data_IF_819830142437
#
_entry.id   IF_819830142437
#
_cell.length_a   1.000
_cell.length_b   1.000
_cell.length_c   1.000
_cell.angle_alpha   90.00
_cell.angle_beta   90.00
_cell.angle_gamma   90.00
#
_symmetry.space_group_name_H-M   'P 1'
#
loop_
_entity.id
_entity.type
_entity.pdbx_description
1 polymer ?
#
# COMPACT_ATOMS: atom_id res chain seq x y z
N UNK A 1 11.61 0.18 -1.20
CA UNK A 1 11.77 1.41 -1.58
C UNK A 1 9.66 1.65 -2.26
N UNK A 2 9.00 1.01 -1.91
CA UNK A 2 7.87 1.07 -1.51
C UNK A 2 6.71 1.17 -2.77
N UNK A 3 7.67 1.35 -4.17
CA UNK A 3 7.39 1.41 -5.36
C UNK A 3 6.65 -0.11 -5.96
N UNK A 4 5.37 -0.13 -5.69
CA UNK A 4 4.61 -1.43 -5.64
C UNK A 4 3.56 -0.95 -5.55
N UNK A 5 2.55 -1.23 -6.88
CA UNK A 5 1.19 -1.11 -6.47
C UNK A 5 -0.22 -1.58 -5.76
N UNK A 6 0.80 -2.40 -4.82
CA UNK A 6 -0.21 -3.72 -4.02
C UNK A 6 0.94 -2.62 -2.54
N UNK A 7 0.97 -2.08 -2.47
CA UNK A 7 1.88 -1.20 -1.01
C UNK A 7 0.92 -1.26 -0.18
N UNK A 8 1.16 -1.81 1.34
CA UNK A 8 0.65 -1.31 2.10
C UNK A 8 0.64 0.04 2.73
N UNK A 9 0.39 0.91 1.60
CA UNK A 9 0.38 2.34 2.65
C UNK A 9 -0.07 3.61 3.46
N UNK A 10 -1.18 2.53 3.42
CA UNK A 10 -1.65 2.83 4.87
C UNK A 10 -2.20 1.81 5.62
N UNK A 11 -1.59 2.02 7.32
CA UNK A 11 -1.56 0.61 7.88
C UNK A 11 -2.94 1.63 8.93
N UNK A 12 -4.10 0.77 9.18
CA UNK A 12 -4.71 0.55 10.13
C UNK A 12 -4.97 0.19 11.39
N UNK A 13 -4.75 0.66 12.73
CA UNK A 13 -4.34 -0.16 13.73
C UNK A 13 -5.44 -0.12 15.11
N UNK A 14 -6.20 -0.70 15.35
CA UNK A 14 -7.35 -1.12 16.47
C UNK A 14 -6.62 0.12 17.56
N UNK A 15 -6.95 0.71 18.06
CA UNK A 15 -7.31 1.79 19.47
C UNK A 15 -6.06 1.01 20.18
N UNK A 16 -6.18 -0.29 20.68
CA UNK A 16 -6.01 -0.96 21.84
C UNK A 16 -4.94 -1.54 21.92
N UNK A 17 -4.22 -1.78 20.79
CA UNK A 17 -2.94 -2.39 20.69
C UNK A 17 -1.79 -0.99 19.84
N UNK A 18 -2.64 0.36 19.56
CA UNK A 18 -1.96 1.18 18.66
C UNK A 18 -0.31 1.76 19.25
N UNK A 19 -0.57 1.85 19.95
CA UNK A 19 0.95 2.34 20.81
C UNK A 19 1.81 1.82 20.90
N UNK A 20 1.95 0.70 21.25
CA UNK A 20 2.15 -1.10 21.25
C UNK A 20 3.06 -1.16 19.89
N UNK A 21 1.98 -1.48 18.82
CA UNK A 21 1.98 -1.49 17.52
C UNK A 21 3.13 -0.88 16.76
N UNK A 22 3.03 0.84 17.01
CA UNK A 22 3.58 1.99 16.64
C UNK A 22 5.19 1.89 16.95
N UNK A 23 5.22 1.59 18.22
CA UNK A 23 6.65 1.44 18.52
C UNK A 23 7.20 0.20 17.98
N UNK A 24 6.73 -0.90 17.88
CA UNK A 24 7.84 -1.85 17.31
C UNK A 24 8.02 -1.67 16.08
N UNK A 25 6.93 -1.17 15.10
CA UNK A 25 6.75 -0.46 13.87
C UNK A 25 8.01 0.13 13.80
N UNK A 26 8.06 1.56 14.42
CA UNK A 26 9.38 2.26 14.05
C UNK A 26 10.85 1.88 14.13
N UNK A 27 10.77 0.99 15.69
CA UNK A 27 12.07 0.75 15.42
C UNK A 27 12.79 -0.51 14.54
N UNK A 28 11.93 -1.09 14.17
CA UNK A 28 11.91 -2.23 12.92
C UNK A 28 11.85 -1.15 11.84
N UNK A 29 11.78 -0.30 11.77
CA UNK A 29 11.18 0.61 10.33
C UNK A 29 13.13 0.90 10.64
N UNK A 30 13.68 1.69 11.52
CA UNK A 30 14.69 2.11 11.65
C UNK A 30 16.03 1.29 11.93
N UNK A 31 15.84 -0.06 11.87
CA UNK A 31 16.76 -1.00 12.38
C UNK A 31 17.17 -1.28 10.49
N UNK A 32 16.40 -0.89 9.40
CA UNK A 32 16.47 -1.34 8.15
C UNK A 32 17.55 -0.69 7.35
N UNK A 33 18.29 -1.68 7.17
CA UNK A 33 20.11 -1.21 6.14
C UNK A 33 19.73 -0.90 4.76
N UNK A 34 19.72 0.51 4.67
CA UNK A 34 19.51 1.48 3.51
C UNK A 34 20.89 1.01 2.37
N UNK A 35 21.20 0.87 1.36
CA UNK A 35 22.39 0.22 0.71
C UNK A 35 22.22 0.36 -0.73
N UNK A 36 23.37 -0.52 -1.21
CA UNK A 36 23.15 -0.53 -2.28
C UNK A 36 22.86 -1.77 -3.07
N UNK A 37 21.46 -1.77 -4.08
CA UNK A 37 20.85 -3.21 -4.69
C UNK A 37 22.05 -4.20 -4.44
N UNK A 38 22.86 -4.43 -4.74
CA UNK A 38 24.04 -5.54 -4.89
C UNK A 38 24.30 -5.80 -3.53
N UNK A 39 24.28 -5.43 -2.54
CA UNK A 39 24.66 -5.80 -1.24
C UNK A 39 23.98 -6.69 -0.55
N UNK A 40 23.78 -8.01 -0.49
CA UNK A 40 23.03 -8.90 0.11
C UNK A 40 22.60 -8.81 1.61
N UNK A 41 22.77 -7.49 1.92
CA UNK A 41 21.96 -6.99 3.56
C UNK A 41 21.63 -6.24 3.38
N UNK A 42 21.37 -5.22 2.22
CA UNK A 42 20.25 -4.37 1.38
C UNK A 42 19.35 -4.74 1.40
N UNK A 43 18.21 -3.84 2.97
CA UNK A 43 16.93 -4.17 2.78
C UNK A 43 15.90 -3.21 2.14
N UNK A 44 16.73 -1.67 1.78
CA UNK A 44 16.07 -1.07 1.20
C UNK A 44 17.02 -0.38 0.30
N UNK A 45 16.71 0.03 -1.14
CA UNK A 45 17.51 0.56 -2.06
C UNK A 45 16.61 1.86 -2.41
N UNK A 46 17.27 2.69 -3.64
CA UNK A 46 17.12 4.05 -4.01
C UNK A 46 15.79 3.98 -4.34
N UNK A 47 14.64 4.68 -4.88
CA UNK A 47 14.04 5.29 -5.57
C UNK A 47 14.46 5.41 -7.06
N UNK A 48 13.14 5.29 -8.19
CA UNK A 48 13.84 4.30 -9.39
C UNK A 48 14.10 5.88 -10.27
N UNK A 49 14.00 7.31 -9.77
CA UNK A 49 14.68 8.20 -10.84
C UNK A 49 14.58 9.50 -9.88
N UNK A 50 14.94 10.74 -10.35
CA UNK A 50 15.11 11.79 -9.56
C UNK A 50 14.25 12.62 -9.33
N UNK A 51 13.01 12.53 -10.62
CA UNK A 51 11.68 13.36 -10.66
C UNK A 51 10.72 12.24 -9.52
N UNK A 52 10.90 11.28 -9.16
CA UNK A 52 9.86 10.20 -8.36
C UNK A 52 10.16 10.72 -7.12
N UNK A 53 11.69 10.69 -6.95
CA UNK A 53 12.38 11.53 -5.70
C UNK A 53 11.65 12.54 -5.02
N UNK A 54 11.51 13.64 -6.21
CA UNK A 54 11.15 15.43 -5.73
C UNK A 54 9.58 14.93 -5.34
N UNK A 55 9.00 14.03 -6.11
CA UNK A 55 7.48 13.58 -5.86
C UNK A 55 7.48 13.55 -4.39
N UNK A 56 8.04 12.17 -4.26
CA UNK A 56 7.78 11.46 -2.75
C UNK A 56 8.16 12.72 -1.76
N UNK A 57 9.23 13.14 -1.69
CA UNK A 57 9.91 14.42 -0.86
C UNK A 57 8.71 15.70 -0.76
N UNK A 58 7.90 15.87 -1.92
CA UNK A 58 7.42 16.81 -1.73
C UNK A 58 5.84 16.49 -1.16
N UNK A 59 5.51 15.08 -0.94
CA UNK A 59 4.48 15.08 -0.50
C UNK A 59 4.76 14.59 1.54
N UNK A 60 6.27 14.08 1.89
CA UNK A 60 6.70 14.10 3.00
C UNK A 60 6.56 15.52 4.10
N UNK A 61 6.77 16.20 2.68
CA UNK A 61 6.37 18.59 3.19
C UNK A 61 5.15 18.29 3.42
N UNK A 62 4.12 18.00 2.53
CA UNK A 62 2.74 18.75 2.76
C UNK A 62 2.17 17.60 3.89
N UNK A 63 2.74 16.64 4.25
CA UNK A 63 1.81 15.65 5.52
C UNK A 63 2.25 16.46 6.76
N UNK A 64 3.35 17.47 6.85
CA UNK A 64 3.74 18.22 7.96
C UNK A 64 2.61 19.44 8.08
N UNK A 65 2.55 20.24 6.73
CA UNK A 65 1.57 21.16 6.38
C UNK A 65 -0.03 20.95 6.78
N UNK A 66 -0.31 19.39 6.69
CA UNK A 66 -2.06 18.88 7.02
C UNK A 66 -1.61 18.04 8.47
N UNK A 67 -0.74 18.20 9.14
CA UNK A 67 -1.18 18.10 10.62
C UNK A 67 -0.31 16.56 11.12
N UNK A 68 0.39 16.13 9.76
CA UNK A 68 1.19 15.00 10.08
C UNK A 68 2.14 14.68 11.11
N UNK A 69 2.44 13.87 12.04
CA UNK A 69 3.78 13.71 12.82
C UNK A 69 4.53 12.93 12.08
N UNK A 70 6.09 12.90 11.73
CA UNK A 70 7.04 12.24 11.14
C UNK A 70 7.70 11.81 12.44
N UNK A 71 7.38 10.26 12.47
CA UNK A 71 8.13 9.20 13.46
C UNK A 71 9.11 8.70 13.32
N UNK A 72 9.68 8.63 12.28
CA UNK A 72 10.72 8.47 11.55
C UNK A 72 10.48 8.68 9.74
N UNK A 73 12.05 9.18 9.16
CA UNK A 73 12.57 9.13 8.01
C UNK A 73 12.47 10.72 7.12
N UNK A 74 11.89 11.08 6.61
CA UNK A 74 12.32 12.30 5.94
C UNK A 74 13.32 13.32 5.16
N UNK A 75 14.38 12.08 5.54
CA UNK A 75 16.18 12.72 4.95
C UNK A 75 16.21 12.27 3.90
N UNK A 76 17.42 12.30 3.16
CA UNK A 76 17.86 11.37 2.61
C UNK A 76 19.14 10.48 3.40
N UNK A 77 18.93 8.98 3.21
CA UNK A 77 19.66 8.45 3.62
C UNK A 77 21.00 7.48 3.42
N UNK A 78 21.65 7.99 2.76
CA UNK A 78 23.14 7.93 2.06
C UNK A 78 24.17 9.21 1.99
N UNK A 79 25.00 8.53 2.39
CA UNK A 79 26.25 9.63 2.57
C UNK A 79 27.60 8.81 1.32
N UNK A 80 28.57 9.93 1.16
CA UNK A 80 29.88 9.11 0.70
C UNK A 80 29.52 8.70 -1.05
N UNK A 81 29.84 7.59 -1.28
CA UNK A 81 29.92 7.34 -3.08
C UNK A 81 28.25 6.99 -3.26
N UNK A 82 27.41 6.89 -2.65
CA UNK A 82 26.09 6.99 -2.75
C UNK A 82 25.45 8.54 -2.80
N UNK A 83 26.02 9.23 -2.57
CA UNK A 83 25.46 10.38 -1.74
C UNK A 83 25.22 11.05 -3.45
N UNK A 84 24.79 10.89 -4.64
CA UNK A 84 24.40 11.36 -5.53
C UNK A 84 22.96 10.60 -6.19
N UNK A 85 22.33 9.51 -5.17
CA UNK A 85 21.48 8.65 -5.72
C UNK A 85 20.14 8.64 -5.16
N UNK A 86 19.15 8.62 -5.59
CA UNK A 86 18.10 8.68 -5.49
C UNK A 86 17.25 8.45 -4.06
N UNK A 87 17.89 8.99 -2.92
CA UNK A 87 17.62 8.48 -1.74
C UNK A 87 16.53 8.79 -1.15
N UNK A 88 15.91 7.91 -0.01
CA UNK A 88 14.81 8.45 0.53
C UNK A 88 14.71 7.77 1.88
N UNK A 89 14.94 8.03 3.13
CA UNK A 89 14.87 7.07 4.38
C UNK A 89 13.35 6.36 4.29
N UNK A 90 12.95 5.32 4.85
CA UNK A 90 11.66 4.93 4.98
C UNK A 90 10.87 6.08 6.44
N UNK A 91 10.04 6.30 5.98
CA UNK A 91 9.66 7.37 6.57
C UNK A 91 7.91 6.66 7.03
N UNK A 92 7.41 6.89 8.23
CA UNK A 92 6.33 6.90 8.82
C UNK A 92 5.64 8.01 9.46
N UNK A 93 4.30 8.40 8.87
CA UNK A 93 3.94 9.38 9.78
C UNK A 93 2.49 8.97 10.35
N UNK A 94 2.47 9.61 11.30
CA UNK A 94 0.89 10.04 12.31
C UNK A 94 0.03 10.71 12.22
N UNK A 95 -1.05 10.86 12.80
CA UNK A 95 -1.50 11.79 13.29
C UNK A 95 -2.60 12.77 11.95
N UNK A 96 -2.52 12.00 10.75
CA UNK A 96 -2.91 12.59 9.46
C UNK A 96 -4.57 12.44 10.02
N UNK A 97 -5.37 13.23 9.43
CA UNK A 97 -6.73 13.05 9.23
C UNK A 97 -6.86 12.31 8.19
N UNK A 98 -7.13 10.76 7.60
CA UNK A 98 -7.84 10.16 7.09
C UNK A 98 -8.73 10.53 5.53
N UNK A 99 -9.25 11.73 5.72
CA UNK A 99 -9.43 12.33 4.23
C UNK A 99 -7.88 13.74 3.96
N UNK A 100 -6.93 13.60 4.70
CA UNK A 100 -5.75 14.26 4.02
C UNK A 100 -5.19 13.70 2.80
N UNK A 101 -4.69 14.41 2.25
CA UNK A 101 -4.61 14.29 0.81
C UNK A 101 -3.25 13.04 0.60
N UNK A 102 -2.53 13.08 1.90
CA UNK A 102 -1.42 12.25 2.00
C UNK A 102 -1.66 10.73 2.50
N UNK A 103 -3.40 10.58 2.58
CA UNK A 103 -3.81 9.69 3.52
C UNK A 103 -4.77 8.79 2.00
N UNK A 104 -4.59 9.60 1.04
CA UNK A 104 -5.96 9.36 0.05
C UNK A 104 -5.33 9.38 -1.39
N UNK A 105 -4.19 9.69 -1.76
CA UNK A 105 -3.49 9.93 -2.91
C UNK A 105 -2.32 9.06 -2.84
N UNK A 106 -1.66 8.17 -3.57
CA UNK A 106 -0.76 7.12 -4.20
C UNK A 106 0.69 8.09 -3.83
N UNK A 107 1.22 7.89 -2.65
CA UNK A 107 2.97 8.58 -2.53
C UNK A 107 3.86 7.35 -3.73
N UNK A 108 3.32 5.86 -3.94
CA UNK A 108 4.43 5.61 -4.31
C UNK A 108 5.96 5.45 -4.27
N UNK A 109 6.13 5.87 -2.65
CA UNK A 109 7.31 5.77 -2.15
C UNK A 109 7.58 4.77 -1.19
N UNK A 110 8.94 4.43 0.00
CA UNK A 110 8.89 4.05 1.05
C UNK A 110 8.37 5.06 2.36
N UNK A 111 7.11 5.26 2.01
CA UNK A 111 6.25 6.47 2.87
C UNK A 111 5.17 5.40 3.25
N UNK A 112 4.78 5.32 4.92
CA UNK A 112 3.36 4.78 5.22
C UNK A 112 2.63 6.04 6.10
N UNK A 113 1.40 5.71 6.18
CA UNK A 113 0.83 7.26 6.66
C UNK A 113 0.18 5.32 8.03
N UNK A 114 -0.36 5.88 9.56
CA UNK A 114 -0.82 5.01 10.74
C UNK A 114 -1.72 6.15 11.04
N UNK A 115 -3.10 4.71 10.93
CA UNK A 115 -4.61 5.73 11.34
C UNK A 115 -4.80 4.63 12.13
N UNK A 116 -5.29 5.08 13.03
CA UNK A 116 -6.15 4.64 14.68
C UNK A 116 -7.42 4.84 14.19
N UNK A 117 -8.27 3.05 14.09
CA UNK A 117 -9.50 2.82 14.44
C UNK A 117 -9.99 2.44 15.82
N UNK A 118 -11.54 2.45 16.09
CA UNK A 118 -11.76 1.84 17.69
C UNK A 118 -12.97 0.58 17.23
N UNK A 119 -13.63 0.65 15.86
CA UNK A 119 -14.62 -0.11 15.62
C UNK A 119 -14.41 -1.00 13.95
N UNK A 120 -14.80 -2.22 14.00
CA UNK A 120 -14.45 -2.68 12.59
C UNK A 120 -15.36 -2.00 11.80
N UNK A 121 -16.40 -1.46 11.95
CA UNK A 121 -16.93 -0.42 10.50
C UNK A 121 -16.28 0.83 10.40
N UNK A 122 -15.61 1.80 11.47
CA UNK A 122 -15.28 2.18 11.26
C UNK A 122 -13.81 1.72 10.11
N UNK A 123 -13.41 1.02 10.60
CA UNK A 123 -11.92 0.14 10.03
C UNK A 123 -12.36 0.44 8.61
N UNK A 124 -13.38 -0.31 8.17
CA UNK A 124 -14.26 -0.53 7.03
C UNK A 124 -14.14 1.09 6.14
N UNK A 125 -14.43 2.00 6.72
CA UNK A 125 -14.84 3.12 6.15
C UNK A 125 -13.66 4.21 6.23
N UNK A 126 -12.51 3.96 6.63
CA UNK A 126 -11.28 4.51 6.50
C UNK A 126 -10.62 3.57 5.28
N UNK A 127 -10.72 2.23 5.32
CA UNK A 127 -10.25 1.68 4.00
C UNK A 127 -10.46 1.81 3.19
N UNK A 128 -11.75 2.40 2.99
CA UNK A 128 -13.31 2.20 1.66
C UNK A 128 -12.79 3.65 1.34
N UNK A 129 -12.23 4.56 2.01
CA UNK A 129 -12.61 6.48 2.18
C UNK A 129 -10.90 6.87 1.08
N UNK A 130 -11.32 6.22 0.10
CA UNK A 130 -10.00 6.28 -1.43
C UNK A 130 -10.74 6.22 -2.24
N UNK A 131 -9.86 6.53 -3.68
CA UNK A 131 -10.78 6.54 -5.01
C UNK A 131 -10.11 5.50 -5.51
N UNK A 132 -8.98 4.36 -4.62
CA UNK A 132 -8.45 3.61 -5.06
C UNK A 132 -9.19 2.18 -4.33
N UNK A 133 -9.10 0.60 -5.05
CA UNK A 133 -9.47 -0.63 -4.84
C UNK A 133 -8.82 -1.18 -5.21
N UNK A 134 -7.49 -1.18 -5.44
CA UNK A 134 -6.83 -2.17 -5.75
C UNK A 134 -6.18 -3.72 -4.67
N UNK A 135 -5.63 -3.46 -3.80
CA UNK A 135 -5.41 -4.83 -2.84
C UNK A 135 -5.40 -4.24 -1.29
N UNK A 136 -5.31 -5.51 -0.35
CA UNK A 136 -5.61 -4.83 0.93
C UNK A 136 -5.17 -6.32 1.81
N UNK A 137 -4.87 -6.11 3.09
CA UNK A 137 -4.52 -7.10 4.29
C UNK A 137 -5.21 -6.70 5.19
N UNK A 138 -5.68 -7.46 6.16
CA UNK A 138 -6.14 -7.64 6.96
C UNK A 138 -5.86 -8.78 8.44
N UNK A 139 -5.09 -8.20 9.19
CA UNK A 139 -4.56 -8.73 10.03
C UNK A 139 -5.16 -9.43 11.84
N UNK A 140 -5.35 -10.23 11.92
CA UNK A 140 -6.67 -11.00 12.92
C UNK A 140 -6.06 -12.10 13.51
N UNK A 141 -6.52 -12.56 14.67
CA UNK A 141 -6.83 -13.85 15.46
C UNK A 141 -8.10 -14.30 14.99
N UNK A 142 -8.84 -13.47 14.94
CA UNK A 142 -10.72 -13.98 14.66
C UNK A 142 -10.40 -14.21 13.39
N UNK A 143 -10.41 -15.21 12.33
CA UNK A 143 -11.10 -15.36 11.08
C UNK A 143 -12.12 -14.93 10.46
N UNK A 144 -13.16 -15.49 11.39
CA UNK A 144 -14.25 -14.98 10.99
C UNK A 144 -14.84 -13.40 10.57
N UNK A 145 -13.75 -12.80 11.56
CA UNK A 145 -14.05 -11.73 11.48
C UNK A 145 -13.10 -11.08 10.36
N UNK A 146 -11.93 -11.49 10.28
CA UNK A 146 -11.15 -11.36 9.19
C UNK A 146 -11.86 -11.67 7.99
N UNK A 147 -12.81 -12.56 7.56
CA UNK A 147 -13.12 -12.91 6.23
C UNK A 147 -14.78 -11.77 6.28
N UNK A 148 -15.45 -11.29 7.22
CA UNK A 148 -16.35 -10.06 7.46
C UNK A 148 -15.96 -9.24 7.01
N UNK A 149 -14.86 -8.37 7.66
CA UNK A 149 -13.96 -7.29 7.01
C UNK A 149 -13.90 -6.98 5.73
N UNK A 150 -13.13 -8.44 5.15
CA UNK A 150 -12.60 -8.32 3.89
C UNK A 150 -13.93 -8.89 2.76
N UNK A 151 -14.75 -8.92 3.05
CA UNK A 151 -15.86 -8.79 2.46
C UNK A 151 -16.83 -7.46 2.25
N UNK A 152 -16.50 -6.35 3.21
CA UNK A 152 -16.47 -4.97 3.34
C UNK A 152 -15.59 -4.32 2.50
N UNK A 153 -14.27 -4.55 2.24
CA UNK A 153 -13.46 -4.00 1.68
C UNK A 153 -13.28 -3.63 0.17
N UNK A 154 -14.07 -2.25 -0.18
CA UNK A 154 -14.19 -2.00 -1.66
C UNK A 154 -13.01 -2.24 -2.60
N UNK A 155 -12.60 -3.28 -2.88
CA UNK A 155 -11.46 -3.68 -3.74
C UNK A 155 -11.35 -5.12 -4.25
N UNK A 156 -9.99 -4.90 -5.22
CA UNK A 156 -10.08 -6.77 -6.22
C UNK A 156 -9.29 -7.61 -5.45
N UNK A 157 -8.45 -7.43 -3.99
CA UNK A 157 -7.75 -8.64 -3.49
C UNK A 157 -7.99 -8.48 -2.16
N UNK A 158 -8.12 -8.80 -0.91
CA UNK A 158 -7.90 -9.05 0.06
C UNK A 158 -7.18 -10.53 0.45
N UNK A 159 -5.71 -10.19 0.93
CA UNK A 159 -5.48 -11.41 1.91
C UNK A 159 -5.48 -11.08 3.62
N UNK A 160 -6.14 -12.22 3.86
CA UNK A 160 -6.41 -12.66 5.28
C UNK A 160 -4.78 -13.15 5.75
N UNK A 161 -4.10 -12.03 7.48
CA UNK A 161 -2.83 -12.63 7.89
C UNK A 161 -1.77 -13.46 6.73
N UNK A 162 -1.71 -12.41 5.99
CA UNK A 162 -0.68 -12.41 4.46
C UNK A 162 -0.42 -11.20 4.04
N UNK A 163 0.41 -10.92 3.24
CA UNK A 163 0.52 -10.05 2.12
C UNK A 163 1.24 -10.37 1.31
N UNK A 164 1.14 -10.11 0.25
CA UNK A 164 1.40 -10.51 -1.15
C UNK A 164 1.85 -12.19 -1.72
N UNK A 165 0.96 -12.95 -0.69
CA UNK A 165 1.04 -14.56 -1.36
C UNK A 165 0.17 -14.63 -2.54
N UNK A 166 0.84 -14.77 -3.40
CA UNK A 166 0.07 -14.17 -5.17
C UNK A 166 0.12 -15.46 -5.89
N UNK A 167 -0.75 -16.24 -6.46
CA UNK A 167 -0.89 -17.06 -7.09
C UNK A 167 -1.49 -16.66 -8.57
N UNK A 168 -0.87 -16.73 -9.83
CA UNK A 168 -1.10 -16.33 -10.84
C UNK A 168 -2.15 -16.46 -11.58
N UNK A 169 -2.88 -17.90 -10.83
CA UNK A 169 -3.62 -18.41 -11.32
C UNK A 169 -5.20 -17.75 -10.72
N UNK A 170 -5.07 -16.94 -9.73
CA UNK A 170 -5.96 -16.02 -9.30
C UNK A 170 -6.83 -14.82 -9.78
N UNK A 171 -7.44 -14.49 -9.85
CA UNK A 171 -8.08 -13.20 -10.27
C UNK A 171 -7.13 -12.01 -9.73
N UNK A 172 -6.09 -11.19 -10.86
CA UNK A 172 -5.98 -9.68 -9.95
C UNK A 172 -6.45 -8.41 -10.98
N UNK A 173 -6.38 -7.38 -10.21
CA UNK A 173 -6.73 -6.32 -10.70
C UNK A 173 -7.81 -5.49 -9.29
N UNK A 174 -8.19 -4.46 -9.97
CA UNK A 174 -8.97 -3.50 -8.97
C UNK A 174 -10.22 -2.93 -9.31
N UNK A 175 -10.32 -2.45 -8.35
CA UNK A 175 -11.93 -1.48 -8.55
C UNK A 175 -12.27 -0.40 -8.59
N UNK A 176 -12.92 0.69 -8.99
CA UNK A 176 -12.46 1.83 -8.45
C UNK A 176 -11.82 2.64 -9.83
N UNK A 177 -11.08 3.01 -9.30
CA UNK A 177 -9.69 4.04 -10.52
C UNK A 177 -8.32 3.34 -10.61
N UNK A 178 -8.69 1.87 -9.40
CA UNK A 178 -7.60 0.69 -9.70
C UNK A 178 -7.61 0.21 -10.84
N UNK A 179 -8.49 0.32 -11.80
CA UNK A 179 -8.66 -0.08 -13.01
C UNK A 179 -9.93 -1.19 -13.56
N UNK A 180 -10.54 -1.38 -14.65
CA UNK A 180 -11.10 -2.58 -14.94
C UNK A 180 -10.75 -3.65 -15.62
N UNK A 181 -11.50 -4.78 -15.06
CA UNK A 181 -11.34 -5.87 -15.66
C UNK A 181 -10.42 -7.25 -14.76
N UNK A 182 -9.91 -8.49 -14.70
CA UNK A 182 -8.83 -8.94 -13.85
C UNK A 182 -8.36 -9.97 -14.95
N UNK A 183 -7.33 -9.76 -15.09
CA UNK A 183 -6.05 -10.56 -15.20
C UNK A 183 -5.74 -11.65 -13.92
N UNK A 184 -5.03 -13.20 -14.36
CA UNK A 184 -4.84 -14.55 -13.73
C UNK A 184 -5.35 -15.01 -14.28
N UNK A 185 -4.98 -15.99 -14.48
CA UNK A 185 -5.00 -17.55 -14.49
C UNK A 185 -6.53 -17.83 -16.31
N UNK A 186 -8.20 -18.30 -15.80
CA UNK A 186 -8.63 -17.97 -16.65
C UNK A 186 -9.75 -16.56 -16.65
N UNK A 187 -8.94 -15.69 -15.69
CA UNK A 187 -10.22 -14.33 -16.17
C UNK A 187 -9.40 -13.38 -17.39
N UNK A 188 -8.24 -13.68 -17.33
CA UNK A 188 -7.20 -12.97 -18.57
C UNK A 188 -7.77 -13.51 -19.46
N UNK A 189 -8.41 -14.84 -19.93
CA UNK A 189 -9.53 -15.06 -21.43
C UNK A 189 -10.17 -13.96 -21.89
N UNK A 190 -11.33 -13.70 -20.24
CA UNK A 190 -11.97 -12.40 -20.66
C UNK A 190 -11.64 -11.34 -21.33
N UNK A 191 -10.19 -10.89 -21.07
CA UNK A 191 -9.85 -9.71 -21.09
C UNK A 191 -8.85 -9.47 -22.65
N UNK A 192 -8.48 -10.67 -22.56
CA UNK A 192 -7.35 -11.24 -24.09
C UNK A 192 -8.31 -11.79 -25.39
N UNK A 193 -9.56 -11.99 -24.98
CA UNK A 193 -10.48 -13.14 -26.21
C UNK A 193 -11.80 -11.84 -26.35
N UNK A 194 -12.50 -12.08 -27.92
CA UNK A 194 -13.37 -11.12 -28.14
C UNK A 194 -14.69 -12.63 -28.12
N UNK A 195 -15.83 -12.84 -27.67
CA UNK A 195 -16.90 -13.51 -27.64
C UNK A 195 -17.37 -13.37 -28.81
N UNK A 196 -18.24 -14.32 -29.79
CA UNK A 196 -18.36 -14.26 -31.13
C UNK A 196 -19.84 -15.36 -30.51
N UNK A 197 -21.11 -14.56 -31.38
CA UNK A 197 -22.80 -15.56 -30.91
C UNK A 197 -22.33 -15.29 -32.35
N UNK A 198 -22.62 -16.84 -33.03
CA UNK A 198 -23.13 -17.16 -34.28
C UNK A 198 -24.57 -17.85 -34.40
N UNK A 199 -26.12 -17.18 -34.66
CA UNK A 199 -27.47 -17.66 -34.62
C UNK A 199 -27.76 -17.96 -35.71
N UNK A 200 -28.17 -19.38 -35.99
CA UNK A 200 -28.84 -20.03 -37.09
C UNK A 200 -29.67 -19.84 -37.23
N UNK A 201 -30.53 -19.80 -37.73
CA UNK A 201 -32.55 -19.79 -37.71
C UNK A 201 -32.51 -20.24 -39.04
N UNK A 202 -32.77 -21.88 -38.78
CA UNK A 202 -33.64 -22.79 -39.96
C UNK A 202 -34.86 -23.09 -39.76
N UNK A 203 -35.79 -22.62 -40.86
CA UNK A 203 -37.42 -22.57 -41.03
C UNK A 203 -37.67 -24.11 -40.68
#
# INVERSE_FOLDING_TARGET
>A
SGQVCLCGSRILIQETIYDEFVGKFVDAVKSMKIGDPSDEATELGALISAEHLEKVESYVALAGEEGGTLLTGGNPAMAGEFEHGNWLAPTIIADLSTDSRCSREEIFGPVVTLHKFESEDEAVAIANGTDYGLAGSVWTGDLAKGQRVAEKIHTGMVWINTWLHRDLRVPFGGVKNSGVGREGGRWSLGFFSEPLNICLKHD
#
